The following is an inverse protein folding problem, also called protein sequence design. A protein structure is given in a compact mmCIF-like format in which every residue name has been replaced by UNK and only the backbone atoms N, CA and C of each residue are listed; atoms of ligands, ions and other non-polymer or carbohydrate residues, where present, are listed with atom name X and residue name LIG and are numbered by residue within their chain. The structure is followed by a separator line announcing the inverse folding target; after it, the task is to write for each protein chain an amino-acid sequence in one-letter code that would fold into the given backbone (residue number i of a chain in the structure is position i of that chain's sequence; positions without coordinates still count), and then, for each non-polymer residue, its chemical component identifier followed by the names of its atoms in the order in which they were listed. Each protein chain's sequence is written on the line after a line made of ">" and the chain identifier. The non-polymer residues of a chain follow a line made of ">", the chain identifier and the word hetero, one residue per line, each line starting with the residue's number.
data_IF_367374647607
#
_entry.id   IF_367374647607
#
_cell.length_a   1.000
_cell.length_b   1.000
_cell.length_c   1.000
_cell.angle_alpha   90.00
_cell.angle_beta   90.00
_cell.angle_gamma   90.00
#
_symmetry.space_group_name_H-M   'P 1'
#
loop_
_entity.id
_entity.type
_entity.pdbx_description
1 polymer ?
#
# COMPACT_ATOMS: atom_id res chain seq x y z
N UNK A 1 -22.85 -4.68 5.80
CA UNK A 1 -21.67 -4.79 4.63
C UNK A 1 -20.86 -3.79 6.09
N UNK A 2 -19.98 -4.65 6.51
CA UNK A 2 -18.93 -3.52 7.37
C UNK A 2 -17.32 -3.54 6.54
N UNK A 3 -17.44 -3.19 5.80
CA UNK A 3 -16.53 -3.36 4.33
C UNK A 3 -15.84 -1.95 3.96
N UNK A 4 -14.79 -1.75 5.38
CA UNK A 4 -13.81 -0.65 5.15
C UNK A 4 -13.01 -1.21 6.37
N UNK A 5 -11.33 -1.20 6.11
CA UNK A 5 -10.72 -1.84 6.81
C UNK A 5 -10.22 -0.16 7.56
N UNK A 6 -10.16 0.36 8.57
CA UNK A 6 -10.60 1.79 8.44
C UNK A 6 -9.56 1.89 10.03
N UNK A 7 -9.31 2.56 10.06
CA UNK A 7 -8.59 3.22 10.99
C UNK A 7 -9.13 3.74 12.35
N UNK A 8 -9.74 3.96 13.64
CA UNK A 8 -10.97 4.26 14.45
C UNK A 8 -9.61 4.87 15.27
N UNK A 9 -9.62 6.02 16.13
CA UNK A 9 -9.12 6.68 17.29
C UNK A 9 -10.46 6.83 18.17
N UNK A 10 -9.94 6.78 19.60
CA UNK A 10 -10.24 6.73 20.97
C UNK A 10 -9.62 7.61 21.54
N UNK A 11 -9.90 8.66 22.26
CA UNK A 11 -9.49 9.25 23.88
C UNK A 11 -9.88 8.90 24.90
N UNK A 12 -9.33 8.44 25.75
CA UNK A 12 -9.38 7.88 26.46
C UNK A 12 -8.58 8.64 27.90
N UNK A 13 -8.79 9.80 28.62
CA UNK A 13 -8.56 10.20 29.56
C UNK A 13 -6.94 10.56 29.10
N UNK A 14 -5.74 10.22 29.31
CA UNK A 14 -4.47 10.18 29.53
C UNK A 14 -4.05 9.45 28.39
N UNK A 15 -4.40 8.79 27.59
CA UNK A 15 -4.36 7.67 26.19
C UNK A 15 -5.51 8.11 25.02
N UNK A 16 -4.56 7.80 23.81
CA UNK A 16 -5.00 8.05 22.25
C UNK A 16 -5.23 6.36 22.22
N UNK A 17 -6.01 5.93 22.27
CA UNK A 17 -5.98 4.30 21.40
C UNK A 17 -6.37 3.76 20.13
N UNK A 18 -5.34 3.79 18.81
CA UNK A 18 -5.93 3.20 18.01
C UNK A 18 -6.09 2.30 17.20
N UNK A 19 -7.49 1.79 16.81
CA UNK A 19 -7.79 0.57 16.38
C UNK A 19 -7.28 0.53 14.81
N UNK A 20 -6.62 -0.67 14.33
CA UNK A 20 -6.14 -0.61 13.09
C UNK A 20 -6.64 -1.54 12.10
N UNK A 21 -7.38 -1.50 11.63
CA UNK A 21 -8.39 -2.66 10.95
C UNK A 21 -7.56 -2.94 9.95
N UNK A 22 -6.98 -4.31 9.96
CA UNK A 22 -6.48 -4.23 8.46
C UNK A 22 -6.79 -5.11 6.77
N UNK A 23 -6.35 -4.60 6.33
CA UNK A 23 -6.70 -5.52 5.05
C UNK A 23 -7.00 -7.26 4.96
N UNK A 24 -7.30 -7.92 4.24
CA UNK A 24 -6.81 -9.50 3.56
C UNK A 24 -5.33 -8.79 2.82
N UNK A 25 -4.64 -10.03 3.19
CA UNK A 25 -3.19 -10.14 2.56
C UNK A 25 -3.26 -10.21 1.02
N UNK A 26 -2.77 -9.18 0.33
CA UNK A 26 -2.47 -8.90 -1.15
C UNK A 26 -1.29 -9.36 -1.34
N UNK A 27 -1.41 -10.28 -3.05
CA UNK A 27 -0.07 -10.55 -3.69
C UNK A 27 0.17 -9.16 -4.24
N UNK A 28 1.48 -9.22 -4.52
CA UNK A 28 1.73 -7.45 -5.41
C UNK A 28 1.79 -7.68 -6.94
N UNK A 29 0.59 -8.29 -7.76
CA UNK A 29 -0.10 -8.64 -8.85
C UNK A 29 -0.61 -6.96 -8.86
N UNK A 30 -0.71 -6.88 -10.42
CA UNK A 30 -1.16 -5.65 -10.91
C UNK A 30 -2.89 -5.04 -10.84
N UNK A 31 -3.00 -6.70 -10.97
CA UNK A 31 -4.72 -7.09 -11.26
C UNK A 31 -5.09 -6.82 -9.40
N UNK A 32 -4.53 -7.42 -8.92
CA UNK A 32 -4.84 -7.34 -7.30
C UNK A 32 -4.72 -6.04 -7.02
N UNK A 33 -3.67 -4.75 -6.87
CA UNK A 33 -3.46 -3.44 -6.96
C UNK A 33 -4.85 -3.08 -7.13
N UNK A 34 -5.40 -2.78 -8.74
CA UNK A 34 -6.08 -2.13 -9.47
C UNK A 34 -7.23 -2.65 -9.24
N UNK A 35 -7.59 -3.28 -8.31
CA UNK A 35 -8.94 -4.30 -8.00
C UNK A 35 -9.71 -3.99 -6.68
N UNK A 36 -8.64 -4.44 -5.97
CA UNK A 36 -8.90 -4.35 -4.30
C UNK A 36 -8.40 -3.41 -3.48
N UNK A 37 -7.48 -2.56 -4.24
CA UNK A 37 -6.80 -1.42 -3.19
C UNK A 37 -7.63 -0.30 -3.52
N UNK A 38 -7.87 0.72 -2.75
CA UNK A 38 -8.92 1.48 -2.96
C UNK A 38 -8.14 2.74 -3.10
N UNK A 39 -8.49 4.11 -3.81
CA UNK A 39 -7.56 5.32 -4.18
C UNK A 39 -7.91 5.84 -3.18
N UNK A 40 -7.69 5.88 -1.72
CA UNK A 40 -7.56 6.62 -0.76
C UNK A 40 -6.35 6.34 0.39
N UNK A 41 -6.46 7.42 1.03
CA UNK A 41 -4.64 7.88 2.15
C UNK A 41 -5.52 7.14 3.27
N UNK A 42 -4.26 6.47 3.72
CA UNK A 42 -4.46 5.06 4.81
C UNK A 42 -2.82 4.67 5.08
N UNK A 43 -2.59 3.53 5.40
CA UNK A 43 -1.45 3.34 5.59
C UNK A 43 -1.43 1.74 5.09
N UNK A 44 -0.01 1.60 4.53
CA UNK A 44 0.16 -0.03 4.27
C UNK A 44 0.89 -0.51 4.67
N UNK A 45 1.26 -1.83 4.59
CA UNK A 45 2.68 -2.86 5.17
C UNK A 45 3.19 -3.48 3.77
N UNK A 46 4.22 -3.83 4.07
CA UNK A 46 4.73 -4.50 2.98
C UNK A 46 5.41 -5.66 4.18
N UNK A 47 5.56 -6.89 3.51
CA UNK A 47 5.84 -8.12 4.00
C UNK A 47 6.58 -9.10 3.00
N UNK A 48 7.90 -9.36 3.66
CA UNK A 48 8.71 -9.68 2.49
C UNK A 48 8.75 -11.50 3.16
N UNK A 49 8.70 -11.99 2.25
CA UNK A 49 9.18 -13.83 2.67
C UNK A 49 10.51 -14.21 2.75
N UNK A 50 11.13 -14.87 3.97
CA UNK A 50 12.43 -15.37 3.95
C UNK A 50 12.12 -16.53 4.47
N UNK A 51 12.49 -17.35 3.83
CA UNK A 51 12.37 -18.66 3.81
C UNK A 51 10.71 -19.16 3.86
N UNK A 52 10.52 -19.75 4.98
CA UNK A 52 9.00 -20.11 5.12
C UNK A 52 8.22 -19.09 5.38
N UNK A 53 8.53 -17.62 6.02
CA UNK A 53 7.92 -17.04 6.97
C UNK A 53 7.95 -15.63 6.42
N UNK A 54 6.47 -14.65 6.17
CA UNK A 54 6.81 -13.51 6.17
C UNK A 54 7.36 -12.47 7.19
N UNK A 55 8.11 -11.36 6.51
CA UNK A 55 8.69 -10.79 8.05
C UNK A 55 8.11 -8.91 7.55
N UNK A 56 7.93 -8.71 8.55
CA UNK A 56 7.64 -7.02 8.36
C UNK A 56 8.79 -6.48 7.92
N UNK A 57 8.91 -5.28 6.28
CA UNK A 57 9.95 -4.65 6.02
C UNK A 57 9.85 -3.15 6.59
N UNK A 58 8.58 -3.33 6.35
CA UNK A 58 7.82 -1.38 5.67
C UNK A 58 6.88 -1.12 6.30
N UNK A 59 6.22 0.39 7.06
CA UNK A 59 4.86 0.59 7.44
C UNK A 59 5.25 1.94 6.49
N UNK A 60 4.19 2.34 5.73
CA UNK A 60 4.51 3.58 4.79
C UNK A 60 3.26 4.28 5.09
N UNK A 61 2.94 5.30 5.61
CA UNK A 61 1.67 6.27 5.06
C UNK A 61 1.65 6.73 3.86
N UNK A 62 0.25 6.63 3.46
CA UNK A 62 -0.05 7.58 2.06
C UNK A 62 -1.03 8.59 1.92
N UNK A 63 -0.75 9.56 1.61
CA UNK A 63 -1.83 10.85 1.63
C UNK A 63 -2.23 11.28 0.25
N UNK A 64 -1.27 11.58 -0.41
CA UNK A 64 -1.70 12.50 -2.02
C UNK A 64 -1.64 11.03 -2.70
N UNK A 65 -2.29 10.50 -3.94
CA UNK A 65 -2.17 9.71 -4.63
C UNK A 65 -2.72 8.25 -4.36
N UNK A 66 -2.73 8.29 -2.59
CA UNK A 66 -3.48 7.15 -2.05
C UNK A 66 -3.08 5.82 -2.40
N UNK A 67 -3.37 4.83 -1.62
CA UNK A 67 -3.06 3.64 -1.31
C UNK A 67 -2.92 2.66 -2.41
N UNK A 68 -3.76 2.88 -3.56
CA UNK A 68 -3.63 2.10 -4.60
C UNK A 68 -2.21 2.91 -5.77
N UNK A 69 -2.14 4.17 -5.86
CA UNK A 69 -1.32 4.48 -6.44
C UNK A 69 0.15 4.19 -5.85
N UNK A 70 0.19 4.25 -4.32
CA UNK A 70 1.42 4.29 -3.64
C UNK A 70 2.09 2.74 -4.08
N UNK A 71 0.96 1.75 -3.70
CA UNK A 71 1.40 0.61 -4.35
C UNK A 71 1.89 0.09 -5.71
N UNK A 72 0.61 0.49 -6.87
CA UNK A 72 1.44 0.31 -8.07
C UNK A 72 2.45 1.23 -8.53
N UNK A 73 3.11 2.52 -7.97
CA UNK A 73 4.15 3.07 -7.70
C UNK A 73 5.69 1.79 -7.65
N UNK A 74 5.14 1.14 -6.32
CA UNK A 74 6.00 0.08 -6.01
C UNK A 74 6.38 -1.18 -7.37
N UNK A 75 5.02 -1.59 -7.68
CA UNK A 75 5.35 -2.45 -8.89
C UNK A 75 5.65 -2.00 -10.76
N UNK A 76 5.67 -0.59 -10.60
CA UNK A 76 5.77 -0.17 -11.74
C UNK A 76 7.24 0.12 -12.02
N UNK A 77 8.17 -0.26 -12.22
CA UNK A 77 9.71 -0.21 -12.30
C UNK A 77 9.91 0.87 -13.32
N UNK A 78 9.33 1.61 -14.11
CA UNK A 78 9.48 3.20 -14.65
C UNK A 78 9.26 4.16 -13.41
N UNK A 79 8.71 3.86 -12.43
CA UNK A 79 7.97 4.99 -11.32
C UNK A 79 9.06 4.88 -10.27
N UNK A 80 9.81 6.53 -10.54
CA UNK A 80 11.05 6.74 -9.16
C UNK A 80 10.88 6.45 -7.89
N UNK A 81 9.63 7.14 -7.58
CA UNK A 81 9.38 7.33 -6.34
C UNK A 81 9.36 5.58 -5.80
N UNK A 82 8.38 4.84 -6.26
CA UNK A 82 8.76 3.49 -5.94
C UNK A 82 10.06 2.53 -5.70
N UNK A 83 11.00 3.12 -6.38
CA UNK A 83 12.31 2.45 -6.83
C UNK A 83 12.84 2.37 -4.87
N UNK A 84 12.78 3.34 -4.49
CA UNK A 84 13.37 2.70 -3.15
C UNK A 84 12.71 1.11 -2.78
N UNK A 85 11.46 1.00 -2.23
CA UNK A 85 10.53 -0.21 -1.94
C UNK A 85 10.68 -1.20 -2.98
N UNK A 86 11.22 -0.94 -4.16
CA UNK A 86 11.64 -2.02 -5.25
C UNK A 86 12.91 -2.44 -4.90
N UNK A 87 14.09 -1.80 -4.08
CA UNK A 87 15.07 -2.02 -4.53
C UNK A 87 15.10 -2.84 -2.81
N UNK A 88 14.48 -2.70 -2.35
CA UNK A 88 13.97 -3.34 -0.84
C UNK A 88 13.85 -4.80 -0.59
N UNK A 89 12.72 -5.16 -1.72
CA UNK A 89 11.87 -6.24 -2.22
C UNK A 89 12.71 -6.91 -2.88
N UNK A 90 13.82 -6.41 -3.59
CA UNK A 90 14.80 -7.73 -4.16
C UNK A 90 14.32 -8.56 -4.66
N UNK A 91 13.24 -8.35 -6.09
CA UNK A 91 12.35 -9.73 -6.57
C UNK A 91 12.11 -10.82 -5.55
N UNK A 92 11.88 -10.55 -4.34
CA UNK A 92 11.56 -11.71 -3.35
C UNK A 92 9.94 -11.70 -2.93
N UNK A 93 9.12 -12.50 -2.58
CA UNK A 93 7.80 -12.42 -2.40
C UNK A 93 7.32 -11.35 -1.66
N UNK A 94 6.52 -10.87 -1.92
CA UNK A 94 5.89 -9.62 -1.68
C UNK A 94 4.78 -9.89 -1.23
N UNK A 95 3.82 -9.51 0.42
CA UNK A 95 2.89 -9.33 0.28
C UNK A 95 2.53 -7.63 0.97
N UNK A 96 1.20 -7.44 0.51
CA UNK A 96 0.87 -6.28 1.44
C UNK A 96 -0.42 -6.51 2.12
N UNK A 97 -0.88 -5.39 3.06
CA UNK A 97 -2.17 -5.10 4.04
C UNK A 97 -2.15 -3.78 3.78
N UNK A 98 -3.47 -2.91 3.90
CA UNK A 98 -3.85 -1.82 4.32
C UNK A 98 -5.02 -1.56 5.24
N UNK A 99 -4.82 -0.14 6.02
CA UNK A 99 -6.05 -0.02 6.07
C UNK A 99 -6.04 2.21 5.51
N UNK A 100 -7.25 2.08 5.80
CA UNK A 100 -7.61 3.46 4.99
C UNK A 100 -7.63 4.57 6.56
N UNK A 101 -7.76 5.94 5.93
CA UNK A 101 -8.18 6.80 6.87
C UNK A 101 -7.87 8.21 6.35
N UNK A 102 -8.82 9.20 6.31
CA UNK A 102 -8.80 10.36 5.78
C UNK A 102 -8.03 11.35 6.46
N UNK A 103 -7.99 11.02 7.67
CA UNK A 103 -7.05 12.01 8.75
C UNK A 103 -5.81 11.46 8.69
N UNK A 104 -4.58 12.78 8.22
CA UNK A 104 -3.29 12.77 7.95
C UNK A 104 -2.80 12.65 9.75
N UNK A 105 -2.79 13.52 10.52
CA UNK A 105 -2.58 12.99 11.56
C UNK A 105 -2.68 11.81 11.91
N UNK A 106 -3.46 11.02 12.14
CA UNK A 106 -3.58 9.50 12.63
C UNK A 106 -2.36 8.76 11.45
N UNK A 107 -1.91 9.23 10.68
CA UNK A 107 -0.92 8.44 9.27
C UNK A 107 0.28 8.46 10.43
N UNK A 108 0.63 9.89 10.19
CA UNK A 108 1.92 10.31 11.15
C UNK A 108 2.16 9.74 12.57
N UNK A 109 1.21 9.83 13.52
CA UNK A 109 1.17 9.56 14.90
C UNK A 109 1.27 7.70 14.51
N UNK A 110 0.78 6.82 14.01
CA UNK A 110 0.95 6.07 13.71
C UNK A 110 2.19 5.11 13.35
N UNK A 111 3.08 5.74 12.11
CA UNK A 111 3.86 5.94 11.59
C UNK A 111 5.09 6.35 12.30
N UNK A 112 5.00 6.94 13.39
CA UNK A 112 5.90 7.13 14.37
C UNK A 112 5.88 6.20 15.35
N UNK A 113 4.71 5.75 15.65
CA UNK A 113 4.41 4.86 16.86
C UNK A 113 5.25 3.36 15.77
N UNK A 114 5.21 2.69 14.71
CA UNK A 114 5.51 1.85 14.04
C UNK A 114 6.72 1.89 13.94
N UNK A 115 7.28 2.99 13.51
CA UNK A 115 9.10 2.69 13.11
C UNK A 115 9.89 2.59 14.61
N UNK A 116 8.92 3.39 15.62
CA UNK A 116 9.80 3.30 16.66
C UNK A 116 9.72 1.75 17.71
N UNK A 117 8.42 0.34 17.02
CA UNK A 117 8.86 -0.94 17.28
C UNK A 117 7.62 -0.47 18.29
N UNK A 118 7.00 0.62 18.79
CA UNK A 118 5.38 0.40 19.81
C UNK A 118 6.28 1.75 21.13
N UNK A 119 5.19 1.91 21.66
CA UNK A 119 5.22 3.15 22.81
C UNK A 119 5.44 4.50 21.78
N UNK A 120 4.84 5.34 22.65
CA UNK A 120 5.29 7.06 22.01
C UNK A 120 4.31 7.67 22.71
N UNK A 121 4.09 9.08 22.84
CA UNK A 121 3.18 10.13 23.15
C UNK A 121 3.21 10.81 21.67
N UNK A 122 1.52 11.54 21.59
CA UNK A 122 1.09 12.20 20.47
C UNK A 122 1.33 13.51 21.09
N UNK A 123 1.44 14.73 20.21
CA UNK A 123 1.98 15.92 19.81
C UNK A 123 1.19 16.33 21.66
N UNK A 124 0.20 15.99 22.38
CA UNK A 124 -0.39 16.88 23.50
C UNK A 124 0.39 15.87 24.71
N UNK A 125 1.02 15.05 24.62
CA UNK A 125 1.90 14.22 25.52
C UNK A 125 1.00 13.18 26.03
N UNK A 126 -0.13 12.56 25.23
CA UNK A 126 -0.90 11.41 25.83
C UNK A 126 -0.38 10.44 25.21
N UNK A 127 -0.42 9.22 26.17
CA UNK A 127 0.45 7.76 25.41
C UNK A 127 -0.67 6.90 24.05
N UNK A 128 -0.06 6.79 23.02
CA UNK A 128 -0.36 6.03 21.88
C UNK A 128 -0.33 4.82 22.17
N UNK A 129 -1.98 4.54 22.35
CA UNK A 129 -1.94 2.54 21.81
C UNK A 129 -2.24 2.13 20.93
N UNK A 130 -1.59 0.92 20.20
CA UNK A 130 -2.21 0.35 18.43
C UNK A 130 -3.15 -0.81 18.89
N UNK A 131 -3.83 -0.99 18.41
CA UNK A 131 -4.47 -2.01 18.42
C UNK A 131 -4.81 -2.72 16.69
N UNK A 132 -3.82 -4.11 16.62
CA UNK A 132 -4.06 -4.20 15.32
C UNK A 132 -4.99 -5.41 15.28
N UNK A 133 -6.07 -5.32 14.51
CA UNK A 133 -6.87 -6.48 14.22
C UNK A 133 -7.12 -6.52 12.41
N UNK A 134 -6.73 -8.31 12.30
CA UNK A 134 -6.88 -8.83 11.21
C UNK A 134 -7.74 -9.77 11.13
N UNK A 135 -8.00 -9.93 9.76
CA UNK A 135 -9.22 -11.74 9.37
C UNK A 135 -7.84 -12.78 8.81
N UNK A 136 -7.00 -12.47 8.84
CA UNK A 136 -6.20 -13.82 8.86
C UNK A 136 -6.29 -14.48 6.63
N UNK A 137 -7.01 -13.31 6.04
CA UNK A 137 -7.43 -13.75 4.54
C UNK A 137 -6.88 -13.19 4.06
N UNK A 138 -6.65 -14.03 2.55
CA UNK A 138 -6.00 -13.47 1.47
C UNK A 138 -7.05 -13.06 0.77
N UNK A 139 -6.53 -11.69 -0.57
CA UNK A 139 -7.41 -11.32 -2.02
C UNK A 139 -7.36 -12.66 -2.76
N UNK A 140 -8.63 -12.41 -3.31
CA UNK A 140 -8.42 -13.74 -4.75
C UNK A 140 -7.22 -13.38 -5.81
N UNK A 141 -6.60 -14.37 -6.02
CA UNK A 141 -5.78 -14.63 -6.76
C UNK A 141 -6.85 -13.70 -8.68
N UNK A 142 -5.47 -12.83 -9.33
CA UNK A 142 -5.69 -12.50 -10.60
C UNK A 142 -6.97 -13.99 -11.24
N UNK A 143 -7.95 -13.61 -11.93
CA UNK A 143 -8.80 -14.47 -12.75
C UNK A 143 -7.48 -15.39 -13.86
N UNK A 144 -7.71 -16.51 -14.29
CA UNK A 144 -7.00 -17.38 -14.96
C UNK A 144 -6.80 -16.59 -16.69
N UNK A 145 -7.79 -16.17 -16.63
CA UNK A 145 -8.35 -15.55 -18.30
C UNK A 145 -7.65 -13.79 -18.56
N UNK A 146 -7.34 -13.15 -17.71
CA UNK A 146 -6.34 -12.14 -17.26
C UNK A 146 -4.96 -12.13 -18.07
N UNK A 147 -4.76 -12.30 -19.14
CA UNK A 147 -3.81 -11.95 -20.13
C UNK A 147 -3.57 -10.80 -20.01
N UNK A 148 -2.47 -10.57 -18.92
CA UNK A 148 -1.47 -9.17 -19.28
C UNK A 148 -1.66 -9.11 -20.64
N UNK A 149 -2.18 -8.12 -21.35
CA UNK A 149 -0.81 -7.65 -22.94
C UNK A 149 0.98 -6.92 -22.66
N UNK A 150 1.85 -7.96 -22.58
CA UNK A 150 2.68 -7.35 -22.85
C UNK A 150 2.55 -5.82 -23.88
N UNK A 151 2.88 -4.72 -22.81
CA UNK A 151 3.29 -4.03 -23.98
C UNK A 151 3.91 -4.20 -25.25
N UNK A 152 3.59 -4.45 -25.96
CA UNK A 152 4.06 -4.58 -27.66
C UNK A 152 5.36 -2.79 -27.76
N UNK A 153 6.44 -3.06 -27.65
CA UNK A 153 6.84 -1.97 -28.69
C UNK A 153 6.37 -1.98 -29.59
N UNK A 154 6.13 -0.75 -30.09
CA UNK A 154 5.48 0.12 -31.36
C UNK A 154 6.81 0.51 -31.91
N UNK A 155 6.84 -0.02 -33.15
CA UNK A 155 7.99 0.52 -33.91
C UNK A 155 7.22 1.92 -35.02
N UNK A 156 8.01 2.89 -34.82
CA UNK A 156 7.87 4.04 -35.77
C UNK A 156 6.79 3.30 -37.08
N UNK A 157 7.12 2.09 -37.71
CA UNK A 157 6.92 1.60 -38.96
C UNK A 157 5.32 1.26 -38.70
N UNK A 158 5.00 0.65 -37.52
CA UNK A 158 3.35 0.72 -36.81
C UNK A 158 2.48 2.54 -36.74
N UNK A 159 3.23 2.92 -36.86
CA UNK A 159 2.65 4.47 -37.04
C UNK A 159 2.13 4.89 -38.58
N UNK A 160 1.52 5.74 -38.99
CA UNK A 160 1.13 5.30 -40.33
C UNK A 160 2.40 6.32 -40.73
N UNK A 161 2.16 6.92 -42.40
CA UNK A 161 3.44 7.81 -42.88
C UNK A 161 3.35 9.15 -42.22
N UNK A 162 4.35 9.44 -41.76
CA UNK A 162 4.21 11.15 -41.24
C UNK A 162 3.62 11.85 -42.19
N UNK A 163 2.63 12.67 -41.40
CA UNK A 163 1.35 14.03 -42.27
C UNK A 163 2.47 14.91 -42.64
N UNK A 164 2.10 14.88 -43.77
CA UNK A 164 3.08 16.01 -45.00
C UNK A 164 3.10 17.31 -44.06
N UNK A 165 4.12 18.16 -44.23
CA UNK A 165 4.10 18.90 -43.62
C UNK A 165 2.85 19.73 -44.03
N UNK A 166 2.77 21.07 -43.21
CA UNK A 166 2.36 21.98 -43.66
C UNK A 166 3.35 23.09 -43.85
N UNK A 167 3.37 23.49 -44.74
CA UNK A 167 4.16 24.67 -45.99
C UNK A 167 3.23 26.36 -45.52
#
# INVERSE_FOLDING_TARGET
>A
MKDRWEIHREIHQDEVQYTVDWSPWGSMDRWVINRMVPSEAGLFQLWLREDKNFFLRVTEPTYFGGLRNSLREVIDELAPSGRRLRLMLEGRECRFRFSVTPVREYLEELKEWFDKGGGGLNEDGLEILVHESEDFRLFPAPPPDVKFIERKEFKDSDFGPPLPGVY
#
